data_IF_435097601135
#
_entry.id   IF_435097601135
#
_cell.length_a   1.000
_cell.length_b   1.000
_cell.length_c   1.000
_cell.angle_alpha   90.00
_cell.angle_beta   90.00
_cell.angle_gamma   90.00
#
_symmetry.space_group_name_H-M   'P 1'
#
loop_
_entity.id
_entity.type
_entity.pdbx_description
1 polymer ?
#
# COMPACT_ATOMS: atom_id res chain seq x y z
N UNK A 1 -27.76 20.00 5.77
CA UNK A 1 -27.42 20.38 4.16
C UNK A 1 -26.70 20.82 3.87
N UNK A 2 -25.58 20.46 2.92
CA UNK A 2 -24.70 20.85 1.54
C UNK A 2 -25.44 21.78 1.11
N UNK A 3 -25.33 23.44 1.13
CA UNK A 3 -25.75 23.95 -0.13
C UNK A 3 -25.20 23.22 -1.49
N UNK A 4 -26.36 23.07 -2.80
CA UNK A 4 -25.52 22.50 -3.93
C UNK A 4 -25.40 23.57 -4.80
N UNK A 5 -24.00 23.16 -5.24
CA UNK A 5 -23.03 24.12 -5.96
C UNK A 5 -23.76 24.54 -6.68
N UNK A 6 -23.22 26.42 -7.14
CA UNK A 6 -24.25 27.47 -8.25
C UNK A 6 -24.03 26.48 -9.44
N UNK A 7 -24.62 26.75 -10.25
CA UNK A 7 -24.61 26.28 -11.83
C UNK A 7 -23.13 27.13 -12.17
N UNK A 8 -23.24 28.78 -11.91
CA UNK A 8 -22.07 29.63 -12.18
C UNK A 8 -20.59 29.01 -11.81
N UNK A 9 -20.39 28.60 -10.49
CA UNK A 9 -19.27 27.26 -10.24
C UNK A 9 -19.30 26.59 -10.84
N UNK A 10 -19.75 25.39 -11.34
CA UNK A 10 -19.79 24.44 -12.16
C UNK A 10 -19.29 25.25 -13.55
N UNK A 11 -19.72 25.28 -13.93
CA UNK A 11 -18.89 26.26 -15.32
C UNK A 11 -17.72 27.01 -15.48
N UNK A 12 -17.80 27.86 -14.12
CA UNK A 12 -16.34 28.39 -14.03
C UNK A 12 -15.29 27.05 -13.93
N UNK A 13 -15.60 25.93 -13.12
CA UNK A 13 -14.66 24.83 -12.72
C UNK A 13 -14.10 24.31 -13.96
N UNK A 14 -15.47 23.78 -15.05
CA UNK A 14 -15.28 23.41 -16.54
C UNK A 14 -14.10 24.30 -17.40
N UNK A 15 -14.29 25.29 -17.01
CA UNK A 15 -13.63 26.41 -17.92
C UNK A 15 -12.09 26.14 -17.41
N UNK A 16 -11.75 25.86 -16.39
CA UNK A 16 -10.55 25.97 -15.77
C UNK A 16 -9.57 24.45 -16.48
N UNK A 17 -10.53 23.25 -16.71
CA UNK A 17 -9.79 22.04 -17.41
C UNK A 17 -9.88 21.68 -18.35
N UNK A 18 -11.03 22.76 -19.49
CA UNK A 18 -11.05 22.43 -20.44
C UNK A 18 -12.07 21.62 -20.56
N UNK A 19 -12.52 21.37 -21.76
CA UNK A 19 -13.45 19.87 -22.07
C UNK A 19 -13.04 18.58 -22.19
N UNK A 20 -12.02 18.35 -22.46
CA UNK A 20 -11.31 16.92 -22.04
C UNK A 20 -10.53 16.89 -20.84
N UNK A 21 -10.90 17.59 -19.60
CA UNK A 21 -10.58 17.49 -18.53
C UNK A 21 -11.79 17.52 -17.48
N UNK A 22 -13.17 17.17 -17.72
CA UNK A 22 -14.28 17.28 -17.33
C UNK A 22 -15.27 15.94 -17.29
N UNK A 23 -16.08 15.46 -16.58
CA UNK A 23 -16.79 14.41 -17.10
C UNK A 23 -18.12 14.94 -16.24
N UNK A 24 -19.42 15.06 -16.15
CA UNK A 24 -20.45 14.94 -15.83
C UNK A 24 -22.04 14.34 -15.81
N UNK A 25 -22.77 14.22 -15.17
CA UNK A 25 -24.05 12.84 -15.25
C UNK A 25 -23.20 11.59 -15.81
N UNK A 26 -23.78 11.15 -16.73
CA UNK A 26 -24.07 9.80 -17.08
C UNK A 26 -22.62 9.59 -17.84
N UNK A 27 -21.78 10.59 -18.11
CA UNK A 27 -20.63 9.84 -18.54
C UNK A 27 -19.23 9.77 -17.62
N UNK A 28 -19.58 9.97 -16.68
CA UNK A 28 -18.55 9.68 -14.81
C UNK A 28 -18.53 8.05 -14.79
N UNK A 29 -17.95 7.71 -15.06
CA UNK A 29 -17.46 5.99 -14.80
C UNK A 29 -18.03 5.71 -13.45
N UNK A 30 -17.77 4.20 -13.56
CA UNK A 30 -18.52 3.87 -11.85
C UNK A 30 -17.16 3.85 -11.20
N UNK A 31 -16.36 3.84 -11.61
CA UNK A 31 -14.64 3.74 -11.27
C UNK A 31 -14.50 5.16 -10.24
N UNK A 32 -15.01 5.88 -11.00
CA UNK A 32 -14.93 7.77 -10.22
C UNK A 32 -15.69 7.82 -8.63
N UNK A 33 -16.84 6.81 -8.71
CA UNK A 33 -17.38 6.88 -7.41
C UNK A 33 -17.87 5.57 -6.31
N UNK A 34 -17.32 4.36 -7.01
CA UNK A 34 -17.49 3.16 -6.39
C UNK A 34 -16.42 3.36 -5.96
N UNK A 35 -16.30 2.78 -4.72
CA UNK A 35 -15.35 2.27 -3.56
C UNK A 35 -14.65 0.95 -3.96
N UNK A 36 -13.05 0.65 -3.45
CA UNK A 36 -13.11 -1.08 -4.04
C UNK A 36 -13.51 -1.93 -3.24
N UNK A 37 -14.54 -1.69 -2.24
CA UNK A 37 -15.81 -2.75 -1.65
C UNK A 37 -16.88 -2.58 -2.02
N UNK A 38 -16.99 -1.79 -2.88
CA UNK A 38 -18.53 -1.72 -3.38
C UNK A 38 -19.86 -1.10 -2.34
N UNK A 39 -18.75 -0.95 -0.99
CA UNK A 39 -19.83 -0.33 -0.22
C UNK A 39 -20.47 1.23 -0.38
N UNK A 40 -19.92 2.01 -1.32
CA UNK A 40 -20.21 3.22 -1.59
C UNK A 40 -20.25 3.42 -2.69
N UNK A 41 -21.52 4.07 -3.79
CA UNK A 41 -21.83 4.09 -5.06
C UNK A 41 -22.29 5.15 -5.44
N UNK A 42 -22.04 6.49 -4.77
CA UNK A 42 -22.40 8.20 -5.22
C UNK A 42 -22.01 8.93 -6.22
N UNK A 43 -22.67 9.41 -7.01
CA UNK A 43 -21.96 10.19 -8.12
C UNK A 43 -21.75 11.49 -8.08
N UNK A 44 -20.48 11.82 -8.42
CA UNK A 44 -20.35 13.30 -7.80
C UNK A 44 -21.26 14.60 -8.76
N UNK A 45 -20.89 15.18 -8.20
CA UNK A 45 -21.97 16.47 -8.97
C UNK A 45 -21.04 16.62 -10.40
N UNK A 46 -19.72 16.47 -10.21
CA UNK A 46 -18.61 17.22 -11.31
C UNK A 46 -17.62 15.93 -10.92
N UNK A 47 -16.92 15.77 -11.77
CA UNK A 47 -15.34 14.88 -12.28
C UNK A 47 -14.68 15.94 -12.33
N UNK A 48 -14.09 16.71 -12.19
CA UNK A 48 -12.44 17.25 -12.20
C UNK A 48 -11.49 16.37 -12.41
N UNK A 49 -10.63 16.31 -14.17
CA UNK A 49 -9.43 15.78 -14.52
C UNK A 49 -8.38 16.54 -14.38
N UNK A 50 -7.68 17.76 -13.74
CA UNK A 50 -6.91 18.79 -14.55
C UNK A 50 -5.61 18.06 -14.84
N UNK A 51 -4.57 18.59 -15.29
CA UNK A 51 -3.66 18.23 -15.96
C UNK A 51 -2.26 19.04 -15.64
N UNK A 52 -2.35 20.14 -14.77
CA UNK A 52 -1.22 21.11 -13.97
C UNK A 52 -1.57 21.14 -12.73
N UNK A 53 -0.54 21.21 -11.66
CA UNK A 53 -0.43 21.86 -10.34
C UNK A 53 -1.29 23.24 -10.53
N UNK A 54 -1.35 24.38 -11.41
CA UNK A 54 -1.77 25.46 -11.57
C UNK A 54 -3.61 25.43 -11.23
N UNK A 55 -3.70 24.11 -12.48
CA UNK A 55 -5.20 24.07 -12.59
C UNK A 55 -6.07 23.21 -11.13
N UNK A 56 -5.20 22.66 -10.63
CA UNK A 56 -5.23 22.32 -9.26
C UNK A 56 -5.59 23.67 -7.92
N UNK A 57 -4.46 24.67 -8.33
CA UNK A 57 -4.33 25.72 -7.75
C UNK A 57 -5.48 26.35 -7.59
N UNK A 58 -6.53 26.32 -8.59
CA UNK A 58 -7.89 27.18 -9.09
C UNK A 58 -8.91 26.86 -9.09
N UNK A 59 -8.91 25.30 -9.05
CA UNK A 59 -10.00 24.49 -9.13
C UNK A 59 -10.11 24.46 -7.19
N UNK A 60 -9.23 24.38 -6.37
CA UNK A 60 -9.08 24.50 -4.92
C UNK A 60 -9.74 25.70 -4.28
N UNK A 61 -9.33 26.72 -4.88
CA UNK A 61 -9.36 28.22 -4.70
C UNK A 61 -11.24 28.45 -5.22
N UNK A 62 -11.37 28.18 -5.97
CA UNK A 62 -12.73 28.76 -6.54
C UNK A 62 -13.45 27.64 -5.44
N UNK A 63 -13.38 26.67 -5.03
CA UNK A 63 -14.33 25.39 -4.09
C UNK A 63 -14.72 25.83 -2.71
N UNK A 64 -13.44 26.57 -2.52
CA UNK A 64 -12.51 26.70 -0.84
C UNK A 64 -14.20 28.16 -0.76
N UNK A 65 -13.44 29.14 -1.77
CA UNK A 65 -14.63 30.46 -1.48
C UNK A 65 -15.94 30.28 -1.70
N UNK A 66 -16.44 29.31 -2.11
CA UNK A 66 -17.55 28.77 -2.29
C UNK A 66 -18.40 27.80 -1.17
N UNK A 67 -17.31 27.30 -0.33
CA UNK A 67 -17.66 26.20 0.79
C UNK A 67 -17.82 25.11 -0.05
N UNK A 68 -17.67 24.74 -1.20
CA UNK A 68 -17.63 23.27 -1.79
C UNK A 68 -16.89 22.35 -1.51
N UNK A 69 -17.66 20.97 -1.54
CA UNK A 69 -16.68 20.16 -0.55
C UNK A 69 -16.00 19.06 -2.03
N UNK A 70 -14.86 18.81 -2.06
CA UNK A 70 -14.33 17.94 -2.66
C UNK A 70 -13.58 16.70 -2.24
N UNK A 71 -13.61 15.75 -2.98
CA UNK A 71 -13.42 14.37 -2.74
C UNK A 71 -11.70 13.87 -3.87
N UNK A 72 -10.95 14.51 -3.22
CA UNK A 72 -9.52 13.90 -4.40
C UNK A 72 -9.82 12.14 -4.30
N UNK A 73 -9.21 11.96 -5.75
CA UNK A 73 -8.86 10.74 -6.06
C UNK A 73 -7.52 10.26 -6.01
N UNK A 74 -7.50 9.86 -6.11
CA UNK A 74 -5.96 8.46 -6.69
C UNK A 74 -6.55 7.41 -8.09
N UNK A 75 -6.41 6.08 -7.47
CA UNK A 75 -6.47 5.16 -8.21
C UNK A 75 -7.57 4.36 -7.31
N UNK A 76 -8.66 4.76 -6.98
CA UNK A 76 -9.69 4.36 -5.99
C UNK A 76 -9.46 2.79 -5.63
N UNK A 77 -8.35 2.71 -5.22
CA UNK A 77 -7.99 0.68 -4.37
C UNK A 77 -7.93 1.32 -2.70
N UNK A 78 -8.64 2.38 -2.42
CA UNK A 78 -8.29 2.31 -1.20
C UNK A 78 -9.64 1.48 -0.52
N UNK A 79 -9.29 0.47 0.82
CA UNK A 79 -10.56 -0.13 1.20
C UNK A 79 -11.60 0.60 2.28
N UNK A 80 -11.33 1.95 2.46
CA UNK A 80 -12.27 2.49 3.58
C UNK A 80 -12.71 3.48 3.14
N UNK A 81 -13.02 3.76 2.11
CA UNK A 81 -13.87 4.46 1.28
C UNK A 81 -13.87 5.64 1.30
N UNK A 82 -12.50 6.29 1.23
CA UNK A 82 -12.12 7.37 2.29
C UNK A 82 -11.87 8.56 0.42
N UNK A 83 -11.93 7.87 -0.54
CA UNK A 83 -11.55 8.59 -2.09
C UNK A 83 -13.00 8.59 -2.55
N UNK A 84 -14.33 7.76 -2.18
CA UNK A 84 -15.73 8.29 -3.13
C UNK A 84 -16.40 9.03 -2.59
N UNK A 85 -16.72 9.66 -3.39
CA UNK A 85 -17.37 11.05 -3.47
C UNK A 85 -18.84 10.87 -2.44
N UNK A 86 -19.15 12.05 -1.25
CA UNK A 86 -20.74 12.15 -0.75
C UNK A 86 -21.55 12.64 -1.71
N UNK A 87 -22.63 12.87 -1.15
CA UNK A 87 -24.06 13.85 -2.21
C UNK A 87 -23.14 14.87 -1.88
N UNK A 88 -23.32 15.79 -3.25
CA UNK A 88 -22.75 16.90 -3.21
C UNK A 88 -21.86 17.31 -3.22
N UNK A 89 -20.87 16.52 -3.56
CA UNK A 89 -19.06 16.48 -3.57
C UNK A 89 -18.98 16.87 -4.91
N UNK A 90 -17.80 17.46 -4.84
CA UNK A 90 -17.42 17.48 -6.76
C UNK A 90 -15.90 16.51 -6.92
N UNK A 91 -15.81 15.41 -7.25
CA UNK A 91 -14.75 14.23 -7.38
C UNK A 91 -14.00 15.48 -8.12
N UNK A 92 -12.36 15.41 -7.62
CA UNK A 92 -11.14 15.74 -8.08
C UNK A 92 -9.74 14.65 -8.55
N UNK A 93 -9.91 14.18 -9.70
CA UNK A 93 -9.16 12.85 -9.76
C UNK A 93 -7.69 13.08 -10.95
N UNK A 94 -6.67 12.96 -10.42
CA UNK A 94 -5.28 12.98 -11.03
C UNK A 94 -4.81 12.07 -11.86
N UNK A 95 -5.87 11.30 -12.53
CA UNK A 95 -5.74 10.67 -13.75
C UNK A 95 -4.61 11.27 -15.15
N UNK A 96 -5.19 12.68 -15.14
CA UNK A 96 -4.23 12.84 -16.32
C UNK A 96 -2.93 13.86 -16.02
N UNK A 97 -2.11 14.16 -14.82
CA UNK A 97 -1.21 14.07 -14.22
C UNK A 97 0.00 13.00 -14.03
N UNK A 98 0.20 12.29 -15.00
CA UNK A 98 0.47 10.96 -14.82
C UNK A 98 2.05 11.19 -15.77
N UNK A 99 2.79 12.00 -15.33
CA UNK A 99 4.22 12.16 -16.41
C UNK A 99 5.32 11.67 -15.34
N UNK A 100 5.85 10.97 -15.49
CA UNK A 100 7.72 10.99 -14.54
C UNK A 100 8.64 11.98 -15.22
N UNK A 101 8.70 13.15 -14.61
CA UNK A 101 9.29 14.04 -15.35
C UNK A 101 10.78 13.63 -15.28
N UNK A 102 11.43 13.08 -14.40
CA UNK A 102 12.76 13.03 -14.61
C UNK A 102 13.10 11.94 -13.65
N UNK A 103 14.58 11.18 -14.29
CA UNK A 103 14.97 9.90 -13.09
C UNK A 103 16.18 10.25 -13.05
N UNK A 104 17.04 10.17 -11.60
CA UNK A 104 18.15 10.61 -11.87
C UNK A 104 19.33 9.93 -11.12
N UNK A 105 19.91 8.99 -11.73
CA UNK A 105 20.55 8.16 -11.08
C UNK A 105 21.34 8.32 -10.08
N UNK A 106 21.86 9.41 -10.47
CA UNK A 106 23.19 9.80 -9.60
C UNK A 106 23.02 10.73 -8.02
N UNK A 107 21.33 10.92 -8.11
CA UNK A 107 20.84 10.91 -6.62
C UNK A 107 19.92 10.03 -6.17
N UNK A 108 20.00 9.25 -6.97
CA UNK A 108 19.25 8.02 -6.72
C UNK A 108 17.67 8.17 -6.49
N UNK A 109 17.23 9.12 -7.36
CA UNK A 109 15.61 9.77 -7.04
C UNK A 109 14.90 10.26 -8.60
N UNK A 110 13.85 9.97 -8.37
CA UNK A 110 12.72 9.87 -9.67
C UNK A 110 11.13 11.15 -9.02
N UNK A 111 11.65 12.28 -9.78
CA UNK A 111 10.48 13.62 -10.20
C UNK A 111 8.95 12.84 -10.87
N UNK A 112 8.25 12.74 -10.20
CA UNK A 112 6.50 12.26 -10.58
C UNK A 112 5.84 12.95 -9.94
N UNK A 113 4.47 12.79 -11.31
CA UNK A 113 3.34 13.64 -10.76
C UNK A 113 2.34 12.46 -10.10
N UNK A 114 1.47 13.05 -9.40
CA UNK A 114 0.58 12.05 -8.22
C UNK A 114 -0.17 10.94 -8.97
N UNK A 115 -0.63 11.42 -10.01
CA UNK A 115 -1.71 10.00 -11.21
C UNK A 115 -0.52 9.05 -11.73
N UNK A 116 0.57 9.12 -11.43
CA UNK A 116 1.36 7.79 -12.31
C UNK A 116 1.16 6.31 -11.18
N UNK A 117 1.16 5.63 -11.64
CA UNK A 117 0.51 4.37 -11.19
C UNK A 117 1.84 3.90 -11.00
N UNK A 118 1.70 3.29 -9.40
CA UNK A 118 3.24 2.61 -8.62
C UNK A 118 3.74 1.42 -9.48
N UNK A 119 3.10 0.71 -10.40
CA UNK A 119 4.22 0.05 -11.28
C UNK A 119 4.68 0.36 -12.67
N UNK A 120 4.12 1.79 -12.83
CA UNK A 120 5.01 2.48 -13.52
C UNK A 120 6.45 3.15 -12.95
N UNK A 121 6.29 3.51 -11.58
CA UNK A 121 7.69 3.65 -11.40
C UNK A 121 8.41 2.82 -11.02
N UNK A 122 7.56 2.06 -10.70
CA UNK A 122 8.73 0.30 -10.26
C UNK A 122 9.34 -0.12 -12.27
N UNK A 123 8.86 0.09 -12.68
CA UNK A 123 9.27 -0.23 -14.34
C UNK A 123 10.10 0.80 -14.40
N UNK A 124 9.77 2.15 -14.46
CA UNK A 124 10.94 2.97 -14.33
C UNK A 124 12.10 3.46 -14.35
N UNK A 125 12.18 2.94 -12.58
CA UNK A 125 13.37 2.76 -11.40
C UNK A 125 13.62 1.29 -12.17
N UNK A 126 13.47 0.11 -12.87
CA UNK A 126 14.09 -1.01 -12.99
C UNK A 126 14.71 -0.80 -14.24
N UNK A 127 14.39 0.15 -14.91
CA UNK A 127 14.78 0.40 -16.24
C UNK A 127 16.52 1.19 -16.53
N UNK A 128 16.52 1.79 -15.20
CA UNK A 128 17.48 2.23 -14.74
C UNK A 128 18.80 1.82 -13.63
N UNK A 129 18.42 0.50 -13.24
CA UNK A 129 18.79 -0.16 -12.24
C UNK A 129 18.83 -0.12 -11.07
N UNK A 130 17.67 0.93 -10.69
CA UNK A 130 17.39 1.36 -9.69
C UNK A 130 15.87 0.51 -8.77
N UNK A 131 15.59 0.93 -7.65
CA UNK A 131 14.26 -0.37 -7.47
C UNK A 131 13.81 1.23 -6.48
N UNK A 132 12.21 1.43 -6.85
CA UNK A 132 11.45 1.52 -6.10
C UNK A 132 10.84 0.75 -4.92
N UNK A 133 10.87 0.55 -3.69
CA UNK A 133 10.59 -0.34 -2.81
C UNK A 133 9.02 -0.44 -2.74
N UNK A 134 8.73 0.44 -2.39
CA UNK A 134 7.00 0.18 -2.47
C UNK A 134 6.40 -0.80 -3.08
N UNK A 135 5.85 -1.78 -2.28
CA UNK A 135 5.25 -3.26 -3.39
C UNK A 135 3.72 -3.09 -2.90
N UNK A 136 2.88 -3.15 -3.41
CA UNK A 136 1.29 -3.34 -2.89
C UNK A 136 0.46 -3.90 -4.22
N UNK A 137 -0.48 -4.75 -3.49
CA UNK A 137 -1.08 -5.85 -4.90
C UNK A 137 -1.52 -5.21 -5.72
N UNK A 138 -2.45 -4.26 -4.79
CA UNK A 138 -2.95 -3.07 -6.42
C UNK A 138 -1.86 -1.79 -6.88
N UNK A 139 -0.93 -2.38 -7.10
CA UNK A 139 0.24 -1.86 -7.99
C UNK A 139 -0.18 -1.69 -9.71
N UNK A 140 -1.11 -2.00 -10.31
CA UNK A 140 -1.41 -1.52 -11.64
C UNK A 140 -2.19 -0.59 -11.47
N UNK A 141 -2.84 -0.05 -10.68
CA UNK A 141 -4.07 0.52 -10.39
C UNK A 141 -3.94 1.93 -9.34
N UNK A 142 -2.72 1.70 -8.05
CA UNK A 142 -2.80 2.52 -7.21
C UNK A 142 -2.08 3.52 -7.53
N UNK A 143 -2.09 4.85 -7.34
CA UNK A 143 -1.65 6.35 -7.69
C UNK A 143 -0.58 6.66 -6.92
N UNK A 144 0.63 7.53 -7.30
CA UNK A 144 2.09 7.43 -5.97
C UNK A 144 0.96 8.64 -5.41
N UNK A 145 0.16 9.29 -5.67
CA UNK A 145 -0.67 10.65 -5.03
C UNK A 145 -1.71 10.42 -3.74
N UNK A 146 -2.01 9.10 -4.04
CA UNK A 146 -2.96 8.10 -3.40
C UNK A 146 -2.11 7.26 -2.34
N UNK A 147 -0.96 6.78 -2.34
CA UNK A 147 0.22 6.03 -1.86
C UNK A 147 1.10 7.00 -0.57
N UNK A 148 1.04 8.07 -0.88
CA UNK A 148 1.58 9.27 -0.35
C UNK A 148 0.43 9.99 0.68
N UNK A 149 -1.11 10.18 0.21
CA UNK A 149 -2.03 10.76 0.85
C UNK A 149 -2.28 9.95 1.93
N UNK A 150 -2.08 8.38 1.99
CA UNK A 150 -2.75 7.23 2.65
C UNK A 150 -1.09 6.62 4.06
N UNK A 151 -0.13 7.48 3.16
CA UNK A 151 1.16 6.84 3.90
C UNK A 151 1.20 5.77 3.75
N UNK A 152 1.16 4.68 2.67
CA UNK A 152 1.12 3.50 2.51
C UNK A 152 2.14 2.32 2.99
N UNK A 153 1.98 1.53 3.46
CA UNK A 153 3.19 0.20 3.73
C UNK A 153 3.06 -0.81 2.55
N UNK A 154 3.88 -1.79 2.29
CA UNK A 154 3.85 -2.41 2.14
C UNK A 154 4.65 -3.85 2.57
N UNK A 155 5.11 -5.01 1.33
CA UNK A 155 5.90 -6.16 2.70
C UNK A 155 6.77 -5.75 2.75
N UNK A 156 7.70 -4.55 2.30
CA UNK A 156 9.18 -4.49 2.74
C UNK A 156 9.61 -3.02 3.38
N UNK A 157 8.49 -2.83 4.00
CA UNK A 157 8.46 -1.75 4.86
C UNK A 157 9.53 -1.99 6.16
N UNK A 158 9.68 -2.81 6.62
CA UNK A 158 10.79 -3.76 7.55
C UNK A 158 12.77 -3.11 7.26
N UNK A 159 12.92 -3.60 5.25
CA UNK A 159 13.77 -2.52 5.52
C UNK A 159 13.62 -1.28 4.23
N UNK A 160 13.38 -0.97 4.14
CA UNK A 160 13.16 0.48 3.32
C UNK A 160 12.01 1.49 4.13
N UNK A 161 11.31 1.70 4.88
CA UNK A 161 10.50 2.10 5.30
C UNK A 161 9.15 2.18 4.96
N UNK A 162 8.19 2.89 5.36
CA UNK A 162 6.94 3.33 4.95
C UNK A 162 7.15 4.08 3.73
N UNK A 163 6.14 4.39 3.05
CA UNK A 163 5.86 5.45 2.11
C UNK A 163 6.66 6.80 2.20
N UNK A 164 6.53 7.33 3.33
CA UNK A 164 6.87 8.63 4.40
C UNK A 164 8.64 8.87 4.09
N UNK A 165 9.12 7.45 4.20
CA UNK A 165 10.67 7.35 4.14
C UNK A 165 10.94 7.40 2.27
N UNK A 166 10.27 6.76 1.90
CA UNK A 166 10.79 6.69 0.32
C UNK A 166 10.35 8.44 -0.27
N UNK A 167 10.09 9.35 0.46
CA UNK A 167 9.76 10.93 -0.18
C UNK A 167 11.19 11.44 0.26
N UNK A 168 11.88 12.50 -0.98
CA UNK A 168 12.60 13.71 -0.55
C UNK A 168 12.12 14.75 -0.81
N UNK A 169 11.28 15.13 -1.81
CA UNK A 169 10.58 16.42 -1.91
C UNK A 169 9.09 16.18 -2.50
N UNK A 170 8.06 17.34 -1.96
CA UNK A 170 7.12 16.84 -2.03
C UNK A 170 6.32 18.42 -2.38
N UNK A 171 5.53 18.24 -3.31
CA UNK A 171 4.75 19.31 -3.91
C UNK A 171 2.55 19.20 -3.55
N UNK A 172 2.39 20.23 -3.12
CA UNK A 172 0.92 20.03 -2.68
C UNK A 172 0.24 21.74 -2.93
N UNK A 173 -1.15 21.34 -2.52
CA UNK A 173 -1.79 22.83 -2.91
C UNK A 173 -3.08 22.60 -1.65
N UNK A 174 -3.10 23.58 -0.77
CA UNK A 174 -3.92 23.70 0.01
C UNK A 174 -5.37 24.05 -0.18
N UNK A 175 -6.30 24.20 0.30
CA UNK A 175 -7.82 24.51 0.22
C UNK A 175 -7.85 26.05 -0.07
N UNK A 176 -7.01 26.93 -0.35
CA UNK A 176 -7.26 28.73 -0.68
C UNK A 176 -6.61 28.49 -2.26
N UNK A 177 -6.08 26.87 -2.60
CA UNK A 177 -5.01 27.52 -4.08
C UNK A 177 -3.98 27.70 -3.80
N UNK A 178 -3.31 27.98 -2.33
CA UNK A 178 -1.93 28.25 -2.43
C UNK A 178 -1.23 26.70 -2.27
N UNK A 179 0.20 27.05 -3.22
CA UNK A 179 0.65 26.19 -3.48
C UNK A 179 2.34 25.91 -2.71
N UNK A 180 2.34 24.93 -2.25
CA UNK A 180 3.18 24.38 -0.56
C UNK A 180 4.19 23.87 -2.09
N UNK A 181 5.62 24.46 -2.58
CA UNK A 181 6.62 23.42 -3.29
C UNK A 181 7.62 23.24 -2.42
N UNK A 182 7.95 22.13 -1.91
CA UNK A 182 9.12 21.40 -1.72
C UNK A 182 9.70 20.40 -2.22
N UNK A 183 9.73 20.45 -3.41
CA UNK A 183 10.39 19.92 -4.80
C UNK A 183 12.16 20.44 -4.74
N UNK A 184 12.76 19.67 -4.01
CA UNK A 184 14.19 19.54 -3.46
C UNK A 184 14.77 18.40 -3.91
N UNK A 185 15.75 18.27 -3.98
CA UNK A 185 16.42 16.42 -4.11
C UNK A 185 17.64 16.46 -3.16
N UNK A 186 17.32 17.30 -2.13
CA UNK A 186 18.42 17.11 -1.12
C UNK A 186 18.33 16.39 -0.14
N UNK A 187 18.85 15.24 0.34
CA UNK A 187 19.08 14.00 1.05
C UNK A 187 18.78 14.62 2.61
N UNK A 188 19.77 15.20 2.60
CA UNK A 188 20.47 16.25 3.77
C UNK A 188 19.55 17.39 4.10
N UNK A 189 18.35 18.21 4.74
CA UNK A 189 18.26 18.91 4.77
C UNK A 189 17.46 19.53 6.35
N UNK A 190 18.51 20.24 6.71
CA UNK A 190 18.62 20.80 8.44
C UNK A 190 17.76 21.95 8.51
N UNK A 191 17.23 22.54 7.41
CA UNK A 191 16.84 24.30 7.47
C UNK A 191 15.36 24.11 7.51
N UNK A 192 14.60 24.68 9.00
CA UNK A 192 13.15 24.80 8.75
C UNK A 192 12.25 23.25 9.31
N UNK A 193 11.47 23.88 9.40
CA UNK A 193 10.37 22.54 9.49
C UNK A 193 10.19 21.42 8.25
N UNK A 194 10.16 20.10 8.50
CA UNK A 194 9.83 18.96 7.59
C UNK A 194 8.35 19.23 6.96
N UNK A 195 7.97 20.42 6.03
CA UNK A 195 6.66 20.38 5.80
C UNK A 195 5.87 19.18 5.31
N UNK A 196 6.59 18.57 4.27
CA UNK A 196 5.80 17.29 4.01
C UNK A 196 5.32 16.07 4.58
N UNK A 197 5.61 16.14 5.48
CA UNK A 197 5.45 15.05 6.66
C UNK A 197 4.25 15.63 6.50
N UNK A 198 3.25 16.71 6.38
CA UNK A 198 2.23 16.94 7.22
C UNK A 198 1.18 16.47 6.07
N UNK A 199 1.46 16.31 4.67
CA UNK A 199 0.37 16.07 3.72
C UNK A 199 0.66 14.84 3.91
N UNK A 200 1.78 14.02 3.87
CA UNK A 200 1.88 12.33 4.18
C UNK A 200 1.06 11.89 4.81
N UNK A 201 -0.12 11.22 4.80
CA UNK A 201 -0.88 10.59 5.61
C UNK A 201 -2.22 11.73 5.93
N UNK A 202 -1.95 12.82 5.80
CA UNK A 202 -3.23 13.78 5.86
C UNK A 202 -4.48 12.66 5.04
N UNK A 203 -4.54 12.05 4.06
CA UNK A 203 -5.60 11.63 3.11
C UNK A 203 -6.12 13.08 2.79
N UNK A 204 -5.73 13.74 2.30
CA UNK A 204 -6.05 14.96 1.50
C UNK A 204 -7.02 15.88 2.04
N UNK A 205 -7.01 16.28 3.57
CA UNK A 205 -7.58 16.33 4.86
C UNK A 205 -6.31 18.15 4.95
N UNK A 206 -5.20 18.31 4.64
CA UNK A 206 -4.60 19.56 4.87
C UNK A 206 -4.12 20.31 3.41
N UNK A 207 -4.02 19.51 2.51
CA UNK A 207 -4.22 19.95 0.91
C UNK A 207 -3.99 18.62 -0.06
N UNK A 208 -4.27 18.72 -1.34
CA UNK A 208 -3.80 17.95 -2.54
C UNK A 208 -2.30 17.61 -2.68
N UNK A 209 -1.65 16.28 -2.81
CA UNK A 209 -0.11 16.39 -3.63
C UNK A 209 -0.75 16.66 -5.02
N UNK A 210 0.47 17.04 -5.80
CA UNK A 210 0.38 16.91 -7.32
C UNK A 210 1.69 16.64 -7.74
N UNK A 211 2.78 16.86 -7.00
CA UNK A 211 4.16 15.89 -7.33
C UNK A 211 4.76 15.51 -6.16
N UNK A 212 5.79 14.75 -6.66
CA UNK A 212 6.78 13.57 -5.59
C UNK A 212 8.14 14.14 -5.99
N UNK A 213 9.53 14.22 -5.59
CA UNK A 213 10.74 13.36 -5.79
C UNK A 213 10.82 12.54 -4.74
N UNK A 214 10.55 10.96 -5.37
CA UNK A 214 10.92 9.55 -4.63
C UNK A 214 12.30 9.66 -4.50
N UNK A 215 12.76 8.74 -3.63
CA UNK A 215 13.79 7.84 -2.99
C UNK A 215 14.10 6.57 -3.86
N UNK A 216 14.65 6.36 -4.45
CA UNK A 216 15.14 5.18 -5.18
C UNK A 216 16.43 4.45 -4.47
N UNK A 217 16.38 3.19 -4.54
CA UNK A 217 17.55 2.50 -4.35
C UNK A 217 18.26 1.58 -5.09
N UNK A 218 19.63 1.26 -5.18
CA UNK A 218 20.11 0.43 -5.65
C UNK A 218 19.21 -0.58 -5.89
N UNK A 219 18.66 -1.35 -7.65
CA UNK A 219 18.70 -2.42 -7.37
C UNK A 219 19.36 -3.73 -6.61
N UNK A 220 18.83 -4.85 -6.43
CA UNK A 220 19.49 -5.74 -5.57
C UNK A 220 19.42 -6.78 -6.86
N UNK A 221 20.53 -7.39 -6.98
CA UNK A 221 21.24 -8.32 -7.88
C UNK A 221 20.57 -10.16 -7.56
N UNK A 222 20.55 -9.65 -5.93
CA UNK A 222 20.06 -11.11 -5.53
C UNK A 222 18.37 -11.16 -4.61
N UNK A 223 18.20 -11.75 -4.90
CA UNK A 223 16.40 -11.94 -4.19
C UNK A 223 16.49 -13.64 -3.58
N UNK A 224 15.99 -13.74 -1.94
CA UNK A 224 16.08 -15.44 -1.82
C UNK A 224 14.78 -15.55 -1.20
N UNK A 225 13.63 -16.43 -1.32
CA UNK A 225 12.52 -16.36 -0.10
C UNK A 225 12.41 -17.88 0.11
N UNK A 226 12.20 -17.96 1.43
CA UNK A 226 11.67 -18.98 1.83
C UNK A 226 10.23 -18.98 2.66
N UNK A 227 9.37 -19.98 2.90
CA UNK A 227 8.49 -20.40 3.43
C UNK A 227 8.64 -21.18 4.55
N UNK A 228 8.35 -20.93 6.25
CA UNK A 228 8.80 -21.74 7.25
C UNK A 228 7.39 -21.80 8.06
N UNK A 229 7.37 -22.95 8.43
CA UNK A 229 6.01 -23.14 9.01
C UNK A 229 6.59 -23.73 10.75
N UNK A 230 5.90 -23.25 11.70
CA UNK A 230 5.88 -23.08 12.80
C UNK A 230 4.72 -23.47 13.58
N UNK A 231 4.92 -23.66 14.72
CA UNK A 231 3.51 -24.15 15.80
C UNK A 231 2.98 -22.91 16.61
N UNK A 232 3.73 -22.36 17.20
CA UNK A 232 3.52 -20.86 18.38
C UNK A 232 3.53 -19.57 17.69
N UNK A 233 2.74 -18.58 17.98
CA UNK A 233 3.49 -17.26 17.65
C UNK A 233 4.35 -16.62 18.45
N UNK A 234 5.19 -17.84 19.58
CA UNK A 234 6.53 -17.13 20.50
C UNK A 234 7.68 -18.15 19.02
N UNK A 235 7.19 -18.56 18.74
CA UNK A 235 8.29 -18.91 17.57
C UNK A 235 8.91 -17.82 16.39
N UNK A 236 7.25 -17.37 15.91
CA UNK A 236 7.09 -16.48 15.01
C UNK A 236 8.07 -15.30 15.30
N UNK A 237 8.02 -14.99 17.03
CA UNK A 237 8.63 -13.84 17.02
C UNK A 237 10.40 -13.83 17.81
N UNK A 238 10.29 -15.09 18.00
CA UNK A 238 11.89 -15.74 18.13
C UNK A 238 12.68 -15.78 16.71
N UNK A 239 11.82 -16.62 15.55
CA UNK A 239 12.80 -16.72 14.13
C UNK A 239 12.23 -15.39 13.88
N UNK A 240 11.73 -14.28 13.96
CA UNK A 240 11.74 -12.61 13.44
C UNK A 240 13.09 -12.25 13.89
N UNK A 241 12.88 -12.19 15.24
CA UNK A 241 14.96 -11.76 16.32
C UNK A 241 15.62 -12.66 15.47
N UNK A 242 15.84 -14.28 14.75
CA UNK A 242 16.82 -14.49 14.98
C UNK A 242 17.56 -14.18 13.20
N UNK A 243 16.30 -13.90 12.20
CA UNK A 243 15.88 -13.46 10.95
C UNK A 243 16.94 -12.16 11.10
N UNK A 244 16.23 -11.39 11.56
CA UNK A 244 16.97 -10.07 11.72
C UNK A 244 18.56 -9.68 12.60
N UNK A 245 18.80 -10.94 13.19
CA UNK A 245 20.40 -10.50 13.97
C UNK A 245 21.41 -11.45 12.80
N UNK A 246 20.57 -12.63 11.65
CA UNK A 246 21.64 -12.78 10.97
C UNK A 246 21.67 -12.77 9.62
N UNK A 247 20.39 -11.66 9.15
CA UNK A 247 20.26 -10.93 7.74
C UNK A 247 20.55 -9.92 7.83
N UNK A 248 20.46 -9.15 8.98
CA UNK A 248 20.89 -7.72 8.89
C UNK A 248 19.63 -6.92 8.24
N UNK A 249 20.81 -5.89 7.56
CA UNK A 249 20.38 -5.00 6.39
C UNK A 249 19.37 -5.89 4.99
N UNK A 250 19.59 -7.31 4.97
CA UNK A 250 19.23 -8.05 3.80
C UNK A 250 18.20 -8.54 3.99
N UNK A 251 17.58 -8.30 5.03
CA UNK A 251 16.01 -8.63 5.63
C UNK A 251 15.51 -8.22 5.06
N UNK A 252 14.32 -8.23 3.61
CA UNK A 252 13.35 -7.38 3.56
C UNK A 252 11.65 -7.54 3.12
N UNK A 253 11.66 -8.74 3.92
CA UNK A 253 10.21 -9.06 4.08
C UNK A 253 10.32 -10.25 5.59
N UNK A 254 8.84 -9.93 6.12
CA UNK A 254 8.77 -11.33 7.42
C UNK A 254 7.37 -11.20 7.19
N UNK A 255 6.84 -11.99 6.62
CA UNK A 255 5.38 -12.10 6.57
C UNK A 255 4.72 -12.69 7.51
N UNK A 256 3.12 -13.09 7.95
CA UNK A 256 2.77 -14.02 8.63
C UNK A 256 1.39 -14.16 8.01
N UNK A 257 1.12 -15.15 8.40
CA UNK A 257 -0.04 -16.00 7.85
C UNK A 257 -1.01 -17.00 8.89
N UNK A 258 -1.65 -16.71 9.44
CA UNK A 258 -2.16 -17.97 10.69
C UNK A 258 -2.52 -18.99 9.82
N UNK A 259 -3.06 -20.28 10.15
CA UNK A 259 -3.17 -21.24 9.39
C UNK A 259 -5.00 -21.65 9.30
N UNK A 260 -5.68 -20.79 10.14
CA UNK A 260 -7.33 -20.38 8.95
C UNK A 260 -6.80 -20.11 8.16
N UNK A 261 -6.46 -18.63 7.81
CA UNK A 261 -6.20 -18.19 6.64
C UNK A 261 -5.49 -18.39 5.66
N UNK A 262 -4.78 -19.80 5.84
CA UNK A 262 -3.58 -20.60 4.89
C UNK A 262 -4.66 -21.78 4.02
N UNK A 263 -5.18 -22.14 5.25
CA UNK A 263 -6.82 -23.23 4.76
C UNK A 263 -7.52 -22.33 3.60
N UNK A 264 -7.97 -21.22 4.24
CA UNK A 264 -8.83 -20.48 3.49
C UNK A 264 -8.10 -20.32 2.26
N UNK A 265 -7.10 -19.70 1.78
CA UNK A 265 -6.15 -19.62 0.97
C UNK A 265 -6.55 -20.69 -0.44
N UNK A 266 -5.92 -21.95 0.41
CA UNK A 266 -6.21 -23.27 -0.16
C UNK A 266 -7.22 -23.63 -1.03
N UNK A 267 -8.44 -23.27 -0.04
CA UNK A 267 -10.13 -23.74 -0.65
C UNK A 267 -10.25 -22.76 -1.41
N UNK A 268 -10.43 -21.38 -1.43
CA UNK A 268 -11.09 -20.30 -1.85
C UNK A 268 -9.90 -19.60 -3.06
N UNK A 269 -8.68 -20.05 -3.07
CA UNK A 269 -7.72 -18.86 -3.98
C UNK A 269 -7.01 -20.06 -5.08
N UNK A 270 -7.72 -20.65 -5.91
CA UNK A 270 -7.13 -21.80 -6.69
C UNK A 270 -5.92 -21.57 -7.80
N UNK A 271 -5.61 -20.03 -7.76
CA UNK A 271 -4.46 -19.94 -8.49
C UNK A 271 -3.23 -19.71 -7.23
N UNK A 272 -3.66 -20.12 -6.35
CA UNK A 272 -2.44 -19.94 -5.01
C UNK A 272 -2.05 -21.55 -4.63
N UNK A 273 -0.78 -22.33 -5.29
CA UNK A 273 -0.74 -23.05 -4.97
C UNK A 273 -0.23 -23.49 -3.50
N UNK A 274 -0.77 -23.47 -2.27
CA UNK A 274 0.15 -23.54 -0.99
C UNK A 274 1.14 -24.96 -0.87
N UNK A 275 2.13 -24.59 -0.55
CA UNK A 275 3.80 -25.63 -0.51
C UNK A 275 3.34 -26.48 0.60
N UNK A 276 2.57 -26.34 1.25
CA UNK A 276 2.92 -27.04 2.90
C UNK A 276 1.64 -27.63 3.37
N UNK A 277 1.60 -29.04 4.13
CA UNK A 277 0.39 -28.90 4.23
C UNK A 277 -0.48 -28.04 5.59
N UNK A 278 -1.67 -27.90 5.81
CA UNK A 278 -2.23 -27.03 6.94
C UNK A 278 -2.40 -27.53 7.95
N UNK A 279 -0.85 -28.21 8.66
CA UNK A 279 -1.33 -28.50 9.96
C UNK A 279 -0.77 -28.15 10.96
N UNK A 280 0.47 -26.85 10.61
CA UNK A 280 1.27 -25.81 11.48
C UNK A 280 0.47 -24.52 12.11
N UNK A 281 0.34 -24.11 13.28
CA UNK A 281 0.35 -22.79 14.04
C UNK A 281 0.02 -21.90 12.88
N UNK A 282 1.24 -21.13 11.84
CA UNK A 282 1.79 -20.28 11.18
C UNK A 282 2.95 -20.59 9.81
N UNK A 283 2.49 -19.98 9.09
CA UNK A 283 3.30 -19.75 8.00
C UNK A 283 3.96 -18.43 7.85
N UNK A 284 5.39 -18.54 7.63
CA UNK A 284 6.26 -17.33 7.93
C UNK A 284 6.74 -17.34 6.24
N UNK A 285 6.76 -16.52 5.68
CA UNK A 285 7.62 -15.84 4.49
C UNK A 285 8.35 -15.23 4.74
N UNK A 286 9.93 -14.99 4.48
CA UNK A 286 10.93 -14.64 4.71
C UNK A 286 11.80 -14.19 3.14
N UNK A 287 12.09 -12.97 3.16
CA UNK A 287 12.38 -12.79 2.00
C UNK A 287 14.00 -11.76 2.46
N UNK A 288 15.20 -12.29 1.56
CA UNK A 288 16.27 -11.44 1.96
C UNK A 288 16.81 -10.94 0.15
N UNK A 289 16.98 -9.51 0.44
CA UNK A 289 17.59 -8.95 -0.70
C UNK A 289 19.17 -8.46 -0.88
N UNK A 290 19.86 -8.88 -1.60
CA UNK A 290 21.67 -8.32 -1.56
C UNK A 290 21.87 -8.24 -2.93
N UNK A 291 23.33 -8.03 -2.89
CA UNK A 291 24.09 -7.45 -3.89
C UNK A 291 25.27 -8.29 -4.22
N UNK A 292 24.96 -9.33 -4.10
CA UNK A 292 26.25 -10.67 -3.99
C UNK A 292 25.56 -12.26 -4.14
N UNK A 293 24.87 -12.29 -5.20
CA UNK A 293 24.02 -13.57 -5.16
C UNK A 293 24.23 -14.77 -4.35
N UNK A 294 25.71 -15.29 -4.54
CA UNK A 294 26.31 -16.62 -4.10
C UNK A 294 26.06 -16.21 -2.69
N UNK A 295 26.84 -15.25 -1.94
CA UNK A 295 27.00 -15.01 -0.84
C UNK A 295 25.62 -14.90 0.36
N UNK A 296 24.99 -14.33 -1.15
CA UNK A 296 23.69 -13.67 -0.20
C UNK A 296 22.51 -14.59 0.21
N UNK A 297 22.75 -15.95 -0.59
CA UNK A 297 22.11 -17.10 -0.83
C UNK A 297 22.43 -18.49 0.29
N UNK A 298 24.12 -18.52 0.71
CA UNK A 298 24.74 -19.14 1.15
C UNK A 298 24.13 -18.64 3.14
N UNK A 299 24.14 -17.12 3.31
CA UNK A 299 23.94 -16.81 4.19
C UNK A 299 22.47 -17.13 4.68
N UNK A 300 21.35 -16.87 3.70
CA UNK A 300 20.37 -16.92 3.81
C UNK A 300 19.72 -18.39 4.29
N UNK A 301 20.85 -19.74 3.65
CA UNK A 301 20.32 -20.81 3.94
C UNK A 301 21.28 -21.08 5.39
N UNK A 302 22.32 -20.44 5.75
CA UNK A 302 23.18 -20.90 6.77
C UNK A 302 22.12 -20.30 8.32
N UNK A 303 21.21 -19.34 8.04
CA UNK A 303 20.49 -18.40 9.08
C UNK A 303 19.24 -19.41 9.50
N UNK A 304 18.66 -20.08 7.97
CA UNK A 304 17.70 -21.08 7.81
C UNK A 304 17.96 -22.20 8.51
N UNK A 305 18.87 -22.50 8.70
CA UNK A 305 19.26 -23.97 9.00
C UNK A 305 19.99 -23.72 10.87
N UNK A 306 20.44 -22.88 10.74
CA UNK A 306 20.66 -22.78 12.09
C UNK A 306 19.37 -22.21 13.13
N UNK A 307 18.17 -21.46 12.23
CA UNK A 307 16.96 -21.78 12.98
C UNK A 307 16.21 -23.01 13.55
N UNK A 308 16.28 -23.80 11.98
CA UNK A 308 15.90 -25.06 12.51
C UNK A 308 16.46 -26.18 13.74
N UNK A 309 18.22 -25.99 13.54
CA UNK A 309 18.67 -26.63 14.79
C UNK A 309 18.10 -26.06 16.19
N UNK A 310 17.98 -24.37 16.57
CA UNK A 310 17.20 -24.05 17.25
C UNK A 310 15.71 -24.48 17.45
N UNK A 311 15.05 -25.00 16.88
CA UNK A 311 13.80 -25.56 16.84
C UNK A 311 12.71 -24.52 16.94
N UNK A 312 13.37 -23.63 16.29
CA UNK A 312 12.38 -22.36 15.75
C UNK A 312 11.59 -22.23 14.39
N UNK A 313 11.67 -23.46 13.72
CA UNK A 313 11.36 -23.66 12.49
C UNK A 313 11.05 -25.52 12.12
N UNK A 314 10.02 -25.80 11.60
CA UNK A 314 9.16 -27.28 12.10
C UNK A 314 9.41 -27.52 10.33
N UNK A 315 9.42 -26.73 9.73
CA UNK A 315 9.43 -27.37 8.32
C UNK A 315 9.92 -25.88 7.16
N UNK A 316 10.46 -25.97 5.91
CA UNK A 316 10.88 -25.21 5.77
C UNK A 316 11.27 -25.50 4.13
N UNK A 317 10.75 -24.42 3.29
CA UNK A 317 10.82 -24.57 1.83
C UNK A 317 11.51 -23.12 1.18
N UNK A 318 12.58 -23.32 0.60
CA UNK A 318 13.43 -22.59 0.00
C UNK A 318 12.95 -22.28 -1.79
N UNK A 319 13.04 -20.90 -2.05
CA UNK A 319 12.27 -21.08 -3.58
C UNK A 319 14.11 -20.59 -4.27
N UNK A 320 14.13 -21.98 -5.07
CA UNK A 320 15.47 -22.06 -6.09
C UNK A 320 15.21 -21.97 -7.23
N UNK A 321 14.29 -20.53 -7.78
CA UNK A 321 13.92 -20.57 -8.66
C UNK A 321 12.98 -19.57 -8.93
N UNK A 322 12.71 -18.04 -9.85
CA UNK A 322 12.34 -16.95 -10.08
C UNK A 322 10.63 -17.41 -9.58
N UNK A 323 10.25 -18.73 -10.44
CA UNK A 323 8.86 -19.18 -10.56
C UNK A 323 8.42 -19.18 -9.46
N UNK A 324 9.40 -20.34 -8.39
CA UNK A 324 9.07 -20.54 -7.28
C UNK A 324 8.62 -19.08 -6.18
N UNK A 325 9.83 -18.86 -6.25
CA UNK A 325 9.56 -16.79 -5.64
C UNK A 325 8.20 -16.73 -5.45
N UNK A 326 7.66 -16.78 -6.99
CA UNK A 326 6.92 -15.89 -7.48
C UNK A 326 5.45 -16.50 -6.88
N UNK A 327 5.36 -17.97 -6.63
CA UNK A 327 4.48 -18.71 -5.83
C UNK A 327 4.49 -18.69 -5.00
N UNK A 328 5.67 -18.51 -4.03
CA UNK A 328 4.87 -18.42 -2.34
C UNK A 328 4.70 -16.54 -2.30
N UNK A 329 5.14 -15.86 -2.71
CA UNK A 329 4.47 -14.44 -2.67
C UNK A 329 3.08 -14.78 -3.23
N UNK A 330 2.74 -15.45 -4.50
CA UNK A 330 1.49 -15.59 -4.44
C UNK A 330 0.31 -16.05 -3.28
N UNK A 331 0.83 -16.75 -2.90
CA UNK A 331 0.29 -17.65 -1.46
C UNK A 331 0.11 -16.29 -0.48
N UNK A 332 0.86 -15.88 -0.34
CA UNK A 332 0.96 -14.81 0.58
C UNK A 332 -0.06 -13.61 0.40
N UNK A 333 0.08 -12.78 -1.08
CA UNK A 333 -1.00 -12.10 -1.28
C UNK A 333 -2.21 -12.83 -1.79
N UNK A 334 -2.62 -13.72 -1.64
CA UNK A 334 -3.92 -14.32 -1.75
C UNK A 334 -4.87 -14.59 -0.87
N UNK A 335 -3.73 -14.32 0.49
CA UNK A 335 -4.87 -13.61 1.74
C UNK A 335 -5.87 -12.23 1.63
N UNK A 336 -5.74 -11.77 0.33
CA UNK A 336 -6.99 -10.52 0.47
C UNK A 336 -7.88 -10.97 -0.19
N UNK A 337 -7.02 -12.09 -1.09
CA UNK A 337 -8.35 -12.38 -1.95
C UNK A 337 -9.53 -13.60 -1.70
N UNK A 338 -9.39 -14.17 -0.43
CA UNK A 338 -10.53 -15.22 0.45
C UNK A 338 -11.78 -14.47 -0.18
N UNK A 339 -12.48 -13.17 -0.27
CA UNK A 339 -13.63 -12.39 0.07
C UNK A 339 -14.59 -13.31 -1.36
N UNK A 340 -13.98 -13.22 -2.72
CA UNK A 340 -15.00 -14.07 -3.63
C UNK A 340 -15.12 -15.21 -3.68
N UNK A 341 -14.68 -15.97 -2.79
CA UNK A 341 -15.23 -17.60 -2.40
C UNK A 341 -15.89 -17.52 -0.94
N UNK A 342 -15.89 -16.83 -0.36
CA UNK A 342 -16.51 -16.53 1.21
C UNK A 342 -18.13 -15.65 1.20
N UNK A 343 -17.66 -14.49 0.37
CA UNK A 343 -18.81 -13.35 0.52
C UNK A 343 -17.85 -11.97 0.46
N UNK A 344 -18.96 -11.02 1.54
CA UNK A 344 -18.29 -9.72 1.55
C UNK A 344 -17.65 -9.81 2.99
N UNK A 345 -16.20 -9.33 3.25
CA UNK A 345 -15.24 -9.70 4.79
C UNK A 345 -15.38 -7.86 5.25
N UNK A 346 -15.56 -7.88 6.31
CA UNK A 346 -15.03 -6.95 6.94
C UNK A 346 -13.76 -6.88 7.31
N UNK A 347 -13.09 -6.13 6.90
CA UNK A 347 -11.01 -5.80 6.65
C UNK A 347 -11.00 -4.85 7.52
N UNK A 348 -9.79 -4.61 8.20
CA UNK A 348 -9.08 -4.06 9.39
C UNK A 348 -7.71 -4.58 9.00
N UNK A 349 -6.92 -2.92 9.93
CA UNK A 349 -5.54 -2.86 9.87
C UNK A 349 -5.12 -2.23 10.93
N UNK A 350 -4.36 -2.92 12.16
CA UNK A 350 -3.83 -3.15 12.91
C UNK A 350 -2.81 -2.60 13.33
N UNK A 351 -2.09 -1.58 14.01
CA UNK A 351 -0.66 -1.74 14.49
C UNK A 351 -0.47 -2.34 15.73
N UNK A 352 0.18 -3.33 16.11
CA UNK A 352 0.76 -3.73 17.16
C UNK A 352 2.30 -3.89 18.09
N UNK A 353 2.49 -4.10 18.99
CA UNK A 353 4.12 -4.61 19.39
C UNK A 353 4.27 -6.47 18.71
N UNK A 354 4.74 -6.83 18.50
CA UNK A 354 4.87 -8.22 17.85
C UNK A 354 4.78 -8.80 18.73
N UNK A 355 4.86 -8.41 20.31
CA UNK A 355 5.42 -9.18 21.70
C UNK A 355 3.65 -9.60 21.42
N UNK A 356 2.72 -8.53 21.60
CA UNK A 356 1.22 -9.03 21.93
C UNK A 356 0.73 -8.77 20.88
N UNK A 357 0.64 -9.62 19.53
CA UNK A 357 0.02 -9.63 18.27
C UNK A 357 -0.53 -11.55 18.43
N UNK A 358 0.05 -12.42 18.99
CA UNK A 358 -0.32 -13.95 19.20
C UNK A 358 -1.59 -13.55 20.20
N UNK A 359 -1.38 -13.13 21.58
CA UNK A 359 -2.53 -12.71 22.18
C UNK A 359 -3.75 -12.23 21.59
N UNK A 360 -2.95 -10.89 21.02
CA UNK A 360 -4.26 -10.46 20.43
C UNK A 360 -4.93 -10.85 19.50
N UNK A 361 -4.57 -11.74 18.45
CA UNK A 361 -4.99 -12.65 17.56
C UNK A 361 -5.82 -14.00 18.39
N UNK A 362 -5.65 -14.44 19.00
CA UNK A 362 -6.28 -15.35 19.95
C UNK A 362 -7.88 -14.90 20.68
N UNK A 363 -7.43 -13.21 21.12
CA UNK A 363 -8.47 -12.50 22.26
C UNK A 363 -9.32 -12.41 20.82
N UNK A 364 -8.84 -11.75 19.69
CA UNK A 364 -9.80 -11.29 18.38
C UNK A 364 -10.85 -12.64 18.26
N UNK A 365 -10.25 -14.18 18.16
CA UNK A 365 -11.18 -15.50 17.68
C UNK A 365 -11.76 -15.59 18.63
N UNK A 366 -11.89 -15.74 19.95
CA UNK A 366 -12.11 -15.91 21.17
C UNK A 366 -13.66 -15.14 21.49
N UNK A 367 -13.58 -13.45 21.47
CA UNK A 367 -14.42 -12.61 21.33
C UNK A 367 -15.30 -13.13 20.48
N UNK A 368 -14.85 -12.61 19.41
CA UNK A 368 -15.30 -12.96 17.71
C UNK A 368 -16.56 -14.22 18.00
N UNK A 369 -16.21 -15.71 18.33
CA UNK A 369 -16.84 -16.90 17.90
C UNK A 369 -17.72 -16.74 19.41
N UNK A 370 -17.75 -16.04 20.55
CA UNK A 370 -18.99 -15.77 21.22
C UNK A 370 -20.02 -15.59 21.10
N UNK A 371 -20.04 -14.54 19.95
CA UNK A 371 -21.18 -13.73 19.45
C UNK A 371 -21.42 -14.16 17.93
N UNK A 372 -20.46 -14.41 17.33
CA UNK A 372 -20.69 -14.87 15.87
C UNK A 372 -19.98 -16.88 15.90
N UNK A 373 -20.27 -17.84 16.39
CA UNK A 373 -19.74 -18.69 16.16
C UNK A 373 -18.99 -19.25 14.60
N UNK A 374 -19.93 -19.17 13.81
CA UNK A 374 -20.16 -19.44 12.36
C UNK A 374 -18.84 -18.69 11.47
N UNK A 375 -18.22 -17.31 12.67
CA UNK A 375 -17.63 -16.80 11.70
C UNK A 375 -16.59 -16.91 11.04
N UNK A 376 -15.97 -16.19 9.64
CA UNK A 376 -15.19 -16.98 9.30
C UNK A 376 -13.87 -15.65 9.72
N UNK A 377 -12.94 -16.56 10.09
CA UNK A 377 -11.38 -15.49 10.55
C UNK A 377 -10.48 -15.19 9.84
N UNK A 378 -9.62 -14.55 9.19
CA UNK A 378 -8.86 -14.68 8.56
C UNK A 378 -7.71 -13.49 9.24
N UNK A 379 -6.50 -13.81 9.55
CA UNK A 379 -5.27 -13.15 9.87
C UNK A 379 -4.10 -13.02 9.85
N UNK A 380 -3.04 -12.54 8.86
CA UNK A 380 -2.13 -12.53 8.34
C UNK A 380 -1.68 -10.90 8.58
N UNK A 381 -0.65 -10.83 8.01
CA UNK A 381 0.28 -9.69 8.11
C UNK A 381 1.54 -9.57 8.24
N UNK A 382 2.02 -8.12 8.12
CA UNK A 382 3.85 -7.75 7.98
C UNK A 382 4.54 -7.81 9.18
N UNK A 383 4.31 -8.50 10.05
CA UNK A 383 4.87 -9.25 11.19
C UNK A 383 6.17 -7.94 11.67
N UNK A 384 7.20 -8.25 10.73
CA UNK A 384 8.33 -7.45 10.76
C UNK A 384 8.19 -5.90 11.05
N UNK A 385 7.33 -5.49 10.62
CA UNK A 385 7.14 -3.82 10.93
C UNK A 385 5.77 -3.48 11.75
N UNK A 386 5.05 -5.04 12.27
CA UNK A 386 4.52 -4.47 13.63
C UNK A 386 2.88 -4.50 13.24
N UNK A 387 2.36 -4.84 11.76
CA UNK A 387 1.17 -4.94 10.65
C UNK A 387 0.73 -5.92 10.75
N UNK A 388 -0.53 -6.15 11.47
CA UNK A 388 -1.59 -6.57 11.71
C UNK A 388 -3.05 -6.79 10.67
N UNK A 389 -3.48 -7.61 9.10
CA UNK A 389 -5.01 -7.70 8.77
C UNK A 389 -5.73 -8.71 9.00
N UNK A 390 -6.52 -8.39 9.29
CA UNK A 390 -8.02 -8.32 9.92
C UNK A 390 -9.03 -8.60 9.21
N UNK A 391 -9.30 -9.92 8.65
CA UNK A 391 -10.28 -9.87 7.82
C UNK A 391 -11.80 -11.25 8.63
N UNK A 392 -12.97 -10.46 7.94
CA UNK A 392 -13.86 -11.13 9.30
C UNK A 392 -14.95 -11.17 8.18
N UNK A 393 -15.75 -12.04 8.04
CA UNK A 393 -17.14 -12.57 7.83
C UNK A 393 -17.99 -13.20 8.19
N UNK A 394 -19.13 -13.06 8.62
CA UNK A 394 -20.10 -13.20 9.79
C UNK A 394 -21.07 -13.79 9.11
N UNK A 395 -21.89 -13.76 8.10
CA UNK A 395 -23.14 -14.49 6.97
C UNK A 395 -23.54 -13.63 6.29
#
# INVERSE_FOLDING_TARGET
MAASASEQLLESLKAIVGPAGYREGADIESKNYQDAMGARSIPPLLLLRPSSTEQVSEILKLCHGANQPIAPQGGMTGLVSAAAPLKGEISLSFERMKKVVEVDPFTSSMTVEAGVELQTIQEQADAHDLLFPLDLGARGSCTIGGNLSTNAGGNRVIRYGMTRDLVVGLEAVLADGTIINGLHKLRKNNTGYDLKQLFIGSEGTLGVITRAILKLSPKPSSQVVAMCAVSTFAQVADLLVHAQAGLGANLSAFEVIWNNTYKLIDRYVPHATVPMSGQFGFYVLIESMGSHADKDSDLFLEVLSAASEAKLIEEVIVADSDSKIKNLWTVRDAAAEISPGVGYMHTYDVSLNVGDMGYFGEEVETRLRAEWPDAILGLFGHIGDGNLHIVIHVG
#
